data_IF_078293521915
#
_entry.id   IF_078293521915
#
_cell.length_a   1.000
_cell.length_b   1.000
_cell.length_c   1.000
_cell.angle_alpha   90.00
_cell.angle_beta   90.00
_cell.angle_gamma   90.00
#
_symmetry.space_group_name_H-M   'P 1'
#
loop_
_entity.id
_entity.type
_entity.pdbx_description
1 polymer ?
#
# COMPACT_ATOMS: atom_id res chain seq x y z
N UNK A 1 -66.77 8.62 -47.32
CA UNK A 1 -67.37 7.57 -48.17
C UNK A 1 -66.49 6.55 -48.39
N UNK A 2 -65.87 5.61 -47.66
CA UNK A 2 -65.77 3.98 -47.96
C UNK A 2 -64.66 3.67 -47.00
N UNK A 3 -65.27 2.84 -45.99
CA UNK A 3 -64.96 1.73 -45.34
C UNK A 3 -64.11 0.81 -45.60
N UNK A 4 -62.88 0.68 -46.03
CA UNK A 4 -62.34 -0.63 -45.34
C UNK A 4 -62.05 -1.55 -44.21
N UNK A 5 -62.26 -2.97 -44.54
CA UNK A 5 -62.57 -3.74 -43.73
C UNK A 5 -61.71 -4.81 -43.61
N UNK A 6 -60.53 -4.70 -42.51
CA UNK A 6 -59.47 -5.65 -42.82
C UNK A 6 -59.66 -6.75 -41.71
N UNK A 7 -59.50 -7.81 -41.87
CA UNK A 7 -59.77 -8.92 -42.07
C UNK A 7 -58.90 -9.99 -40.45
N UNK A 8 -59.19 -10.53 -39.75
CA UNK A 8 -58.42 -10.85 -38.76
C UNK A 8 -57.16 -11.70 -38.89
N UNK A 9 -55.89 -11.67 -38.41
CA UNK A 9 -54.38 -12.40 -38.90
C UNK A 9 -54.83 -13.46 -37.91
N UNK A 10 -54.80 -14.94 -38.01
CA UNK A 10 -54.72 -16.03 -37.30
C UNK A 10 -53.23 -15.91 -36.72
N UNK A 11 -53.61 -15.93 -35.52
CA UNK A 11 -51.91 -16.38 -34.79
C UNK A 11 -52.05 -17.28 -34.56
N UNK A 12 -50.47 -17.99 -35.15
CA UNK A 12 -50.24 -19.33 -34.84
C UNK A 12 -49.69 -19.66 -33.54
N UNK A 13 -49.84 -20.33 -32.64
CA UNK A 13 -49.35 -20.37 -31.40
C UNK A 13 -48.39 -21.07 -31.75
N UNK A 14 -47.14 -20.80 -31.14
CA UNK A 14 -45.92 -20.92 -31.09
C UNK A 14 -45.40 -22.09 -30.22
N UNK A 15 -45.66 -23.44 -30.18
CA UNK A 15 -45.72 -24.65 -29.12
C UNK A 15 -44.15 -24.50 -28.95
N UNK A 16 -44.12 -24.09 -26.98
CA UNK A 16 -42.69 -24.11 -26.54
C UNK A 16 -41.89 -24.90 -26.87
N UNK A 17 -40.82 -25.30 -26.64
CA UNK A 17 -39.97 -26.46 -26.66
C UNK A 17 -39.65 -27.00 -25.30
N UNK A 18 -40.40 -28.51 -24.75
CA UNK A 18 -40.18 -29.35 -23.70
C UNK A 18 -38.90 -28.70 -23.25
N UNK A 19 -38.88 -28.63 -21.71
CA UNK A 19 -37.50 -29.08 -21.13
C UNK A 19 -36.82 -29.90 -21.31
N UNK A 20 -35.45 -30.29 -22.18
CA UNK A 20 -35.10 -31.70 -21.83
C UNK A 20 -34.66 -31.87 -20.46
N UNK A 21 -35.22 -32.96 -19.82
CA UNK A 21 -34.62 -33.64 -18.46
C UNK A 21 -33.33 -33.76 -18.71
N UNK A 22 -32.13 -32.73 -17.56
CA UNK A 22 -31.26 -32.33 -17.62
C UNK A 22 -31.08 -34.16 -16.79
N UNK A 23 -30.10 -34.80 -17.63
CA UNK A 23 -29.64 -36.01 -16.95
C UNK A 23 -28.60 -36.21 -15.91
N UNK A 24 -29.08 -36.62 -14.47
CA UNK A 24 -28.28 -36.38 -13.55
C UNK A 24 -27.01 -36.95 -14.01
N UNK A 25 -25.77 -36.29 -13.45
CA UNK A 25 -24.15 -36.37 -14.16
C UNK A 25 -23.80 -38.05 -13.11
N UNK A 26 -23.19 -38.62 -13.85
CA UNK A 26 -22.68 -39.94 -13.16
C UNK A 26 -22.20 -39.43 -12.01
N UNK A 27 -22.47 -39.96 -10.79
CA UNK A 27 -21.69 -40.48 -8.89
C UNK A 27 -20.47 -39.82 -9.56
N UNK A 28 -19.63 -38.81 -9.23
CA UNK A 28 -18.05 -38.90 -9.26
C UNK A 28 -17.83 -40.21 -8.33
N UNK A 29 -16.81 -40.43 -8.93
CA UNK A 29 -16.31 -42.31 -8.31
C UNK A 29 -15.20 -41.67 -7.31
N UNK A 30 -15.67 -41.90 -6.23
CA UNK A 30 -14.70 -41.43 -5.07
C UNK A 30 -13.15 -41.97 -5.32
N UNK A 31 -12.23 -41.60 -5.72
CA UNK A 31 -11.17 -41.91 -5.61
C UNK A 31 -10.65 -42.36 -4.46
N UNK A 32 -10.29 -43.42 -3.92
CA UNK A 32 -9.44 -43.54 -2.53
C UNK A 32 -8.09 -42.63 -2.59
N UNK A 33 -8.38 -41.45 -2.09
CA UNK A 33 -7.31 -40.53 -1.65
C UNK A 33 -6.37 -41.14 -0.65
N UNK A 34 -4.88 -41.16 -0.77
CA UNK A 34 -4.02 -41.86 0.32
C UNK A 34 -3.58 -40.68 0.83
N UNK A 35 -3.73 -40.69 2.23
CA UNK A 35 -2.65 -39.52 3.29
C UNK A 35 -1.36 -40.24 3.41
N UNK A 36 -0.06 -39.17 2.57
CA UNK A 36 1.07 -39.77 3.31
C UNK A 36 1.92 -39.25 3.86
N UNK A 37 3.13 -39.10 4.88
CA UNK A 37 3.68 -38.28 5.34
C UNK A 37 5.37 -38.81 4.77
N UNK A 38 5.78 -37.72 3.84
CA UNK A 38 7.14 -38.08 3.43
C UNK A 38 8.33 -36.66 3.74
N UNK A 39 9.46 -37.67 2.76
CA UNK A 39 10.51 -36.40 3.08
C UNK A 39 10.87 -35.69 1.91
N UNK A 40 10.76 -34.32 1.87
CA UNK A 40 11.48 -33.63 0.26
C UNK A 40 12.43 -34.16 -0.02
N UNK A 41 12.96 -35.14 -1.14
CA UNK A 41 14.50 -35.20 -1.38
C UNK A 41 15.04 -34.01 -2.45
N UNK A 42 14.19 -33.81 -3.50
CA UNK A 42 14.68 -32.84 -4.34
C UNK A 42 13.46 -31.66 -4.67
N UNK A 43 14.49 -30.29 -4.52
CA UNK A 43 13.22 -29.36 -5.67
C UNK A 43 13.34 -29.14 -6.87
N UNK A 44 13.17 -29.16 -7.93
CA UNK A 44 13.27 -28.63 -9.54
C UNK A 44 12.11 -27.74 -9.87
N UNK A 45 12.49 -27.19 -11.06
CA UNK A 45 11.25 -26.53 -12.02
C UNK A 45 9.93 -27.34 -12.43
N UNK A 46 10.03 -28.71 -11.95
CA UNK A 46 9.03 -30.03 -12.45
C UNK A 46 8.48 -29.84 -11.42
N UNK A 47 8.82 -29.84 -9.96
CA UNK A 47 7.88 -30.37 -9.03
C UNK A 47 9.01 -30.60 -7.79
N UNK A 48 8.21 -31.41 -7.00
CA UNK A 48 9.08 -32.15 -5.84
C UNK A 48 9.19 -33.61 -5.65
N UNK A 49 10.34 -34.06 -5.39
CA UNK A 49 10.40 -35.18 -5.15
C UNK A 49 10.62 -35.72 -3.99
N UNK A 50 9.27 -36.72 -3.49
CA UNK A 50 9.05 -36.97 -2.07
C UNK A 50 9.21 -38.44 -1.52
N UNK A 51 10.07 -38.59 -0.49
CA UNK A 51 9.83 -40.22 -0.56
C UNK A 51 9.36 -40.53 0.98
N UNK A 52 8.38 -41.43 0.44
CA UNK A 52 7.56 -41.79 2.02
C UNK A 52 7.58 -43.44 1.86
N UNK A 53 7.94 -43.63 2.64
CA UNK A 53 9.22 -44.81 3.11
C UNK A 53 9.64 -45.19 2.65
N UNK A 54 10.03 -46.02 1.23
CA UNK A 54 10.34 -46.59 0.42
C UNK A 54 10.23 -46.35 -0.57
N UNK A 55 9.58 -45.34 -0.77
CA UNK A 55 8.49 -45.26 -2.13
C UNK A 55 8.94 -43.64 -2.68
N UNK A 56 9.72 -43.39 -3.45
CA UNK A 56 10.06 -42.01 -4.40
C UNK A 56 8.67 -41.52 -5.22
N UNK A 57 8.45 -40.58 -5.13
CA UNK A 57 7.28 -39.95 -6.03
C UNK A 57 7.55 -38.77 -6.14
N UNK A 58 7.14 -38.30 -7.68
CA UNK A 58 7.09 -37.16 -7.64
C UNK A 58 5.82 -36.15 -7.62
N UNK A 59 5.72 -34.99 -6.97
CA UNK A 59 4.86 -34.27 -6.12
C UNK A 59 4.33 -33.06 -6.91
N UNK A 60 3.27 -32.06 -6.63
CA UNK A 60 3.29 -31.03 -6.43
C UNK A 60 2.84 -30.08 -5.69
N UNK A 61 2.98 -28.91 -5.69
CA UNK A 61 2.73 -27.96 -4.39
C UNK A 61 1.47 -27.72 -4.49
N UNK A 62 0.51 -28.14 -3.46
CA UNK A 62 -0.80 -27.53 -3.58
C UNK A 62 -0.77 -26.06 -3.35
N UNK A 63 -2.04 -25.26 -3.98
CA UNK A 63 -2.52 -24.03 -3.23
C UNK A 63 -2.22 -23.41 -2.06
N UNK A 64 -2.78 -24.46 -1.44
CA UNK A 64 -2.88 -23.96 0.32
C UNK A 64 -1.57 -24.28 1.24
N UNK A 65 -0.82 -25.15 0.10
CA UNK A 65 0.82 -25.10 1.42
C UNK A 65 1.21 -23.56 0.67
N UNK A 66 1.35 -22.69 1.48
CA UNK A 66 1.59 -21.27 1.84
C UNK A 66 3.66 -21.63 1.81
N UNK A 67 3.92 -22.56 2.79
CA UNK A 67 5.26 -22.39 3.15
C UNK A 67 5.68 -23.08 1.37
N UNK A 68 6.76 -22.69 1.07
CA UNK A 68 7.34 -23.37 0.32
C UNK A 68 8.23 -24.72 0.44
N UNK A 69 7.76 -25.84 -0.01
CA UNK A 69 8.93 -27.14 0.37
C UNK A 69 9.90 -26.65 0.28
N UNK A 70 11.08 -27.53 0.84
CA UNK A 70 12.47 -27.41 0.28
C UNK A 70 12.79 -28.87 0.51
N UNK A 71 14.30 -29.26 0.27
CA UNK A 71 15.39 -30.74 0.36
C UNK A 71 15.39 -30.88 2.07
N UNK A 72 14.68 -31.71 2.31
CA UNK A 72 14.80 -32.56 4.11
C UNK A 72 13.70 -32.02 4.43
N UNK A 73 12.81 -30.79 4.26
CA UNK A 73 11.41 -31.03 4.70
C UNK A 73 10.33 -32.16 4.88
N UNK A 74 9.85 -32.27 6.19
CA UNK A 74 8.86 -33.34 6.75
C UNK A 74 7.23 -32.78 6.02
N UNK A 75 6.92 -33.54 4.73
CA UNK A 75 5.75 -32.87 4.61
C UNK A 75 4.48 -33.58 4.21
N UNK A 76 3.46 -33.39 4.66
CA UNK A 76 1.69 -33.94 4.47
C UNK A 76 1.38 -33.79 3.08
N UNK A 77 1.29 -35.25 2.61
CA UNK A 77 0.68 -34.72 0.99
C UNK A 77 -0.45 -35.98 1.08
N UNK A 78 -0.85 -35.87 -0.03
CA UNK A 78 -2.50 -36.25 -0.83
C UNK A 78 -1.88 -36.76 -1.56
N UNK A 79 -2.47 -37.89 -2.09
CA UNK A 79 -2.42 -39.28 -3.06
C UNK A 79 -3.85 -39.31 -3.91
N UNK A 80 -3.63 -38.31 -5.19
CA UNK A 80 -5.24 -38.50 -5.65
C UNK A 80 -4.90 -39.77 -6.74
N UNK A 81 -3.66 -39.76 -7.47
CA UNK A 81 -3.66 -40.94 -8.55
C UNK A 81 -2.36 -41.88 -7.88
N UNK A 82 -2.14 -42.87 -9.05
CA UNK A 82 -0.57 -43.17 -8.55
C UNK A 82 0.18 -42.13 -8.66
N UNK A 83 0.08 -41.43 -9.98
CA UNK A 83 1.48 -40.55 -10.44
C UNK A 83 1.13 -39.02 -10.17
N UNK A 84 0.01 -39.07 -9.27
CA UNK A 84 -0.18 -37.67 -8.81
C UNK A 84 -0.26 -37.61 -7.49
N UNK A 85 0.73 -37.18 -6.74
CA UNK A 85 1.08 -36.26 -5.46
C UNK A 85 0.80 -35.22 -5.22
N UNK A 86 0.54 -34.62 -4.29
CA UNK A 86 0.38 -33.09 -3.87
C UNK A 86 0.50 -32.79 -2.30
N UNK A 87 1.74 -31.69 -2.24
CA UNK A 87 2.01 -31.84 -1.07
C UNK A 87 0.96 -30.50 -0.21
N UNK A 88 0.28 -30.67 0.57
CA UNK A 88 -0.79 -29.86 1.60
C UNK A 88 -0.04 -29.04 1.90
N UNK A 89 1.10 -29.25 2.93
CA UNK A 89 1.87 -28.68 4.44
C UNK A 89 2.79 -29.21 4.38
N UNK A 90 4.15 -28.52 5.16
CA UNK A 90 5.08 -28.47 5.62
C UNK A 90 5.07 -28.53 7.03
N UNK A 91 4.92 -29.99 7.48
CA UNK A 91 4.90 -30.72 8.63
C UNK A 91 6.57 -30.01 9.56
N UNK A 92 7.49 -30.43 9.05
CA UNK A 92 8.59 -29.95 10.23
C UNK A 92 9.63 -29.53 8.96
N UNK A 93 10.80 -28.70 9.37
CA UNK A 93 11.90 -28.32 8.97
C UNK A 93 12.72 -28.25 9.70
N UNK A 94 13.77 -28.95 9.30
CA UNK A 94 15.26 -28.89 10.17
C UNK A 94 16.16 -27.81 10.02
N UNK A 95 16.68 -26.98 11.16
CA UNK A 95 17.63 -26.09 10.61
C UNK A 95 16.80 -24.72 10.63
N UNK A 96 18.23 -23.44 11.06
CA UNK A 96 17.72 -21.83 11.00
C UNK A 96 17.21 -21.07 9.31
N UNK A 97 16.54 -22.27 8.56
CA UNK A 97 16.58 -21.82 7.72
C UNK A 97 14.81 -21.26 7.38
N UNK A 98 15.19 -19.85 6.65
CA UNK A 98 14.01 -18.89 6.30
C UNK A 98 12.64 -19.25 6.36
N UNK A 99 11.76 -19.30 6.66
CA UNK A 99 10.04 -19.18 6.37
C UNK A 99 10.02 -18.16 5.41
N UNK A 100 9.54 -18.94 3.89
CA UNK A 100 9.07 -18.01 2.94
C UNK A 100 7.73 -18.50 2.58
N UNK A 101 7.10 -17.38 2.61
CA UNK A 101 5.36 -17.59 2.08
C UNK A 101 5.39 -17.61 0.88
N UNK A 102 5.23 -18.47 -0.32
CA UNK A 102 5.45 -17.59 -1.92
C UNK A 102 3.86 -17.67 -2.17
N UNK A 103 3.10 -16.70 -2.36
CA UNK A 103 2.46 -17.07 -3.24
C UNK A 103 2.39 -16.62 -4.41
N UNK A 104 1.92 -16.85 -5.61
CA UNK A 104 1.71 -16.47 -6.86
C UNK A 104 0.35 -16.07 -7.30
N UNK A 105 0.53 -14.87 -8.46
CA UNK A 105 -0.54 -14.05 -8.86
C UNK A 105 -1.27 -12.95 -7.39
N UNK A 106 -1.86 -12.21 -8.01
CA UNK A 106 -2.40 -11.33 -7.63
C UNK A 106 -3.05 -12.09 -5.66
N UNK A 107 -2.47 -11.45 -4.86
CA UNK A 107 -2.71 -11.87 -3.68
C UNK A 107 -3.81 -10.58 -2.55
N UNK A 108 -5.10 -11.42 -2.50
CA UNK A 108 -5.28 -10.33 -1.14
C UNK A 108 -5.67 -10.65 -0.29
N UNK A 109 -4.92 -10.12 1.21
CA UNK A 109 -5.33 -10.77 2.56
C UNK A 109 -6.46 -9.72 2.73
N UNK A 110 -8.02 -10.32 3.40
CA UNK A 110 -8.76 -9.74 3.81
C UNK A 110 -9.03 -10.23 5.64
N UNK A 111 -9.53 -9.48 6.36
CA UNK A 111 -9.89 -9.49 7.58
C UNK A 111 -10.59 -9.08 7.93
N UNK A 112 -11.80 -9.79 8.63
CA UNK A 112 -12.65 -9.07 9.14
C UNK A 112 -12.66 -8.36 10.28
N UNK A 113 -11.70 -8.48 10.92
CA UNK A 113 -11.26 -8.05 12.69
C UNK A 113 -9.72 -7.32 12.21
N UNK A 114 -9.10 -7.34 13.69
CA UNK A 114 -7.97 -6.97 14.04
C UNK A 114 -6.91 -7.91 12.82
N UNK A 115 -5.94 -6.77 12.39
CA UNK A 115 -4.67 -7.70 12.10
C UNK A 115 -3.62 -6.99 12.37
N UNK A 116 -2.41 -7.89 13.00
CA UNK A 116 -1.40 -7.14 13.78
C UNK A 116 -0.30 -8.15 13.19
N UNK A 117 0.80 -7.10 12.81
CA UNK A 117 2.15 -7.91 12.60
C UNK A 117 3.03 -7.31 13.11
N UNK A 118 3.38 -8.39 13.96
CA UNK A 118 4.87 -8.26 15.05
C UNK A 118 6.20 -8.64 14.48
N UNK A 119 6.61 -8.06 14.37
CA UNK A 119 8.02 -8.33 13.91
C UNK A 119 9.23 -7.58 14.90
N UNK A 120 10.61 -7.87 15.28
CA UNK A 120 12.16 -7.26 15.40
C UNK A 120 12.22 -6.30 14.05
N UNK A 121 12.22 -6.93 13.43
CA UNK A 121 12.46 -5.61 12.28
C UNK A 121 11.01 -6.43 10.59
N UNK A 122 10.19 -5.16 10.58
CA UNK A 122 9.66 -4.97 9.09
C UNK A 122 10.04 -4.24 8.04
N UNK A 123 10.05 -5.33 7.00
CA UNK A 123 10.87 -4.81 5.62
C UNK A 123 9.70 -4.75 4.86
N UNK A 124 9.14 -3.64 3.90
CA UNK A 124 8.31 -3.65 3.04
C UNK A 124 8.79 -2.95 1.91
N UNK A 125 8.87 -4.26 0.90
CA UNK A 125 9.20 -3.40 -0.39
C UNK A 125 8.40 -3.59 -1.55
N UNK A 126 7.74 -2.46 -1.89
CA UNK A 126 7.22 -2.50 -3.27
C UNK A 126 7.60 -1.82 -4.34
N UNK A 127 7.15 -1.56 -5.80
CA UNK A 127 6.98 -0.43 -6.97
C UNK A 127 6.16 1.02 -6.72
N UNK A 128 4.77 0.48 -6.20
CA UNK A 128 3.69 1.19 -4.82
C UNK A 128 3.30 0.34 -4.22
N UNK A 129 3.51 1.77 -2.98
CA UNK A 129 3.12 1.38 -1.74
C UNK A 129 1.82 2.29 -1.82
N UNK A 130 0.83 2.06 -1.05
CA UNK A 130 -0.86 2.96 -1.05
C UNK A 130 -1.69 2.40 0.17
N UNK A 131 -1.23 4.03 1.54
CA UNK A 131 -1.70 3.45 2.92
C UNK A 131 -3.29 4.27 2.62
N UNK A 132 -4.31 3.70 2.73
CA UNK A 132 -5.95 4.59 2.77
C UNK A 132 -5.58 3.76 4.13
N UNK A 133 -6.13 4.70 5.37
CA UNK A 133 -7.01 4.62 6.90
C UNK A 133 -7.58 5.82 7.03
N UNK A 134 -8.71 6.10 7.62
CA UNK A 134 -9.63 7.12 8.47
C UNK A 134 -9.00 7.61 9.73
N UNK A 135 -8.11 6.94 9.94
CA UNK A 135 -6.65 7.44 11.28
C UNK A 135 -5.68 6.44 11.42
N UNK A 136 -4.95 7.18 10.91
CA UNK A 136 -3.28 6.74 11.40
C UNK A 136 -2.51 7.12 12.43
N UNK A 137 -2.03 6.37 12.71
CA UNK A 137 -1.08 7.06 13.72
C UNK A 137 0.83 6.78 13.59
N UNK A 138 1.33 7.05 13.52
CA UNK A 138 2.67 6.70 13.29
C UNK A 138 3.59 7.13 14.52
N UNK A 139 4.29 5.93 15.64
CA UNK A 139 5.31 6.57 16.52
C UNK A 139 6.73 6.11 16.19
N UNK A 140 7.41 6.26 16.33
CA UNK A 140 8.87 6.18 15.61
C UNK A 140 9.77 7.20 16.93
N UNK A 141 11.18 6.18 17.10
CA UNK A 141 12.04 6.99 17.83
C UNK A 141 12.89 7.45 16.90
N UNK A 142 13.14 7.34 15.60
CA UNK A 142 13.97 8.26 14.41
C UNK A 142 13.18 8.13 13.19
N UNK A 143 12.76 8.72 12.20
CA UNK A 143 12.34 8.62 11.04
C UNK A 143 13.23 9.22 9.61
N UNK A 144 13.41 8.19 8.87
CA UNK A 144 13.79 9.46 7.30
C UNK A 144 12.87 9.13 6.49
N UNK A 145 12.65 10.18 5.52
CA UNK A 145 11.75 10.22 4.63
C UNK A 145 12.60 11.13 3.55
N UNK A 146 13.07 10.36 2.34
CA UNK A 146 13.73 10.51 1.46
C UNK A 146 12.73 10.25 -0.38
N UNK A 147 12.33 11.21 -0.68
CA UNK A 147 12.36 11.28 -1.84
C UNK A 147 12.18 12.38 -3.09
N UNK A 148 11.66 12.28 -4.35
CA UNK A 148 12.47 13.07 -5.34
C UNK A 148 10.47 14.13 -5.43
N UNK A 149 10.00 13.78 -4.97
CA UNK A 149 8.70 14.73 -4.80
C UNK A 149 7.87 14.11 -3.32
N UNK A 150 7.78 15.01 -2.51
CA UNK A 150 6.83 15.02 -1.25
C UNK A 150 6.23 16.13 -1.20
N UNK A 151 4.52 15.87 -0.92
CA UNK A 151 3.63 16.24 -0.55
C UNK A 151 3.05 16.09 0.58
N UNK A 152 2.31 17.14 1.41
CA UNK A 152 1.95 16.88 2.84
C UNK A 152 0.72 17.69 2.61
N UNK A 153 -0.30 17.39 2.61
CA UNK A 153 -1.50 17.79 2.07
C UNK A 153 -2.81 17.56 3.26
N UNK A 154 -3.12 18.90 4.18
CA UNK A 154 -3.74 19.01 5.21
C UNK A 154 -4.67 20.11 5.45
N UNK A 155 -5.84 20.37 6.38
CA UNK A 155 -6.57 21.20 6.83
C UNK A 155 -6.06 22.22 7.99
N UNK A 156 -5.10 21.00 8.38
CA UNK A 156 -3.91 21.39 9.93
C UNK A 156 -3.07 20.53 9.40
N UNK A 157 -1.44 21.15 9.33
CA UNK A 157 -0.70 20.49 9.60
C UNK A 157 0.48 21.29 11.14
N UNK A 158 0.80 20.69 12.12
CA UNK A 158 1.44 20.83 13.53
C UNK A 158 2.62 20.07 13.09
N UNK A 159 3.91 21.32 13.20
CA UNK A 159 5.22 20.84 13.55
C UNK A 159 5.39 21.40 14.77
N UNK A 160 6.06 20.49 15.51
CA UNK A 160 6.45 20.67 17.31
C UNK A 160 7.88 20.02 17.16
N UNK A 161 8.77 20.91 17.61
CA UNK A 161 10.12 20.05 17.73
C UNK A 161 11.16 21.08 18.34
N UNK A 162 12.47 20.65 18.74
CA UNK A 162 13.27 21.73 19.46
C UNK A 162 14.30 22.40 18.25
N UNK A 163 13.86 21.89 17.01
CA UNK A 163 14.93 21.96 16.12
C UNK A 163 14.47 22.49 14.56
N UNK A 164 14.32 23.19 13.76
CA UNK A 164 13.66 22.94 12.30
C UNK A 164 14.65 23.78 11.69
N UNK A 165 15.51 22.68 10.59
CA UNK A 165 16.41 23.43 9.83
C UNK A 165 16.16 22.87 8.44
N UNK A 166 15.96 24.00 7.21
CA UNK A 166 15.70 24.03 5.84
C UNK A 166 16.32 24.36 4.82
N UNK A 167 16.91 24.17 3.93
CA UNK A 167 17.72 23.72 2.82
C UNK A 167 17.34 23.95 1.73
N UNK A 168 16.81 24.97 0.89
CA UNK A 168 15.67 25.18 -0.24
C UNK A 168 16.49 26.11 -1.39
N UNK A 169 16.37 26.12 -2.18
CA UNK A 169 17.17 27.01 -3.37
C UNK A 169 15.95 27.49 -3.82
N UNK A 170 14.29 27.31 -3.13
CA UNK A 170 13.15 28.22 -2.98
C UNK A 170 12.22 28.43 -2.25
N UNK A 171 11.81 28.98 -1.72
CA UNK A 171 10.80 28.74 -0.80
C UNK A 171 9.65 29.94 -0.66
N UNK A 172 8.24 29.65 -1.01
CA UNK A 172 7.14 30.34 -0.90
C UNK A 172 5.74 30.26 -0.12
N UNK A 173 5.78 30.92 0.88
CA UNK A 173 4.41 31.18 1.80
C UNK A 173 3.62 31.96 1.43
N UNK A 174 2.45 31.57 1.44
CA UNK A 174 1.05 31.83 1.50
C UNK A 174 -0.06 31.77 2.30
N UNK A 175 -0.21 33.13 2.89
CA UNK A 175 -0.92 32.62 4.20
C UNK A 175 -2.09 34.15 4.16
N UNK A 176 -3.57 34.09 5.00
CA UNK A 176 -4.03 34.88 5.05
C UNK A 176 -3.90 35.44 6.30
N UNK A 177 -3.41 34.83 7.40
CA UNK A 177 -2.97 35.37 8.75
C UNK A 177 -1.27 34.67 8.77
N UNK A 178 -0.07 35.66 8.99
CA UNK A 178 1.00 34.88 9.26
C UNK A 178 1.52 35.74 10.68
N UNK A 179 1.91 34.89 11.87
CA UNK A 179 2.25 35.10 12.89
C UNK A 179 3.69 34.47 13.10
N UNK A 180 4.86 35.32 13.46
CA UNK A 180 5.97 34.73 13.80
C UNK A 180 6.38 35.33 15.32
N UNK A 181 6.79 34.94 16.24
CA UNK A 181 7.37 35.79 17.14
C UNK A 181 9.28 34.76 17.26
N UNK A 182 9.97 34.91 18.20
CA UNK A 182 11.39 34.73 18.39
C UNK A 182 11.62 35.49 19.35
N UNK A 183 12.06 34.87 20.64
CA UNK A 183 12.42 35.27 22.17
C UNK A 183 13.98 35.14 21.55
N UNK A 184 14.82 35.08 20.86
CA UNK A 184 15.79 35.27 20.80
C UNK A 184 16.32 36.14 19.40
N UNK A 185 17.37 36.00 18.72
CA UNK A 185 17.39 36.72 17.19
C UNK A 185 16.25 36.38 16.19
N UNK A 186 16.21 37.42 15.64
CA UNK A 186 15.50 36.86 13.92
C UNK A 186 16.39 37.57 12.98
N UNK A 187 16.91 36.89 12.49
CA UNK A 187 17.82 37.44 11.50
C UNK A 187 17.09 37.15 10.05
N UNK A 188 17.32 38.45 8.97
CA UNK A 188 17.02 38.01 7.54
C UNK A 188 18.22 38.69 7.00
N UNK A 189 18.63 38.11 6.16
CA UNK A 189 19.84 38.37 5.36
C UNK A 189 19.94 37.99 3.73
N UNK A 190 19.45 38.94 2.64
CA UNK A 190 19.56 38.53 1.38
C UNK A 190 19.67 39.89 0.52
N UNK A 191 20.28 39.77 -0.68
CA UNK A 191 20.62 40.55 -1.59
C UNK A 191 19.36 41.65 -2.12
N UNK A 192 18.50 41.51 -1.97
CA UNK A 192 17.21 42.06 -1.99
C UNK A 192 16.07 41.77 -0.78
N UNK A 193 15.59 42.74 -0.17
CA UNK A 193 14.16 42.59 0.46
C UNK A 193 13.07 43.58 0.41
N UNK A 194 12.36 43.71 0.18
CA UNK A 194 10.65 44.24 -0.12
C UNK A 194 9.88 43.99 1.17
N UNK A 195 9.29 45.22 2.20
CA UNK A 195 8.47 45.02 2.63
C UNK A 195 7.35 45.27 2.55
N UNK A 196 6.35 45.40 2.29
CA UNK A 196 5.02 46.12 1.99
C UNK A 196 3.71 45.50 2.66
N UNK A 197 3.59 46.64 3.55
CA UNK A 197 2.09 46.66 3.91
C UNK A 197 1.19 47.62 3.39
N UNK A 198 -0.51 47.87 2.87
CA UNK A 198 -1.27 48.14 2.47
C UNK A 198 -1.69 49.35 3.68
N UNK A 199 -1.37 48.90 4.65
CA UNK A 199 -2.26 49.92 5.83
C UNK A 199 -1.35 50.61 7.03
N UNK A 200 -0.62 49.52 7.63
CA UNK A 200 0.65 49.89 8.44
C UNK A 200 1.76 48.45 8.47
N UNK A 201 2.85 49.60 8.66
CA UNK A 201 3.92 48.68 8.58
C UNK A 201 4.65 49.74 9.75
N UNK A 202 4.67 48.84 10.97
CA UNK A 202 5.52 49.38 12.70
C UNK A 202 6.64 48.55 12.74
N UNK A 203 7.58 49.87 12.77
CA UNK A 203 8.99 49.00 13.01
C UNK A 203 9.11 49.59 15.04
N UNK A 204 9.19 48.77 15.88
CA UNK A 204 9.80 49.68 16.92
C UNK A 204 10.60 48.71 17.89
N UNK A 205 11.45 49.15 18.65
CA UNK A 205 12.78 48.77 19.23
C UNK A 205 13.24 49.62 20.25
N UNK A 206 13.91 49.27 21.50
CA UNK A 206 14.50 50.34 22.23
C UNK A 206 15.97 51.06 21.03
N UNK A 207 16.60 50.21 20.06
CA UNK A 207 17.34 50.78 18.87
C UNK A 207 17.36 50.26 17.78
N UNK A 208 16.43 51.37 17.05
CA UNK A 208 16.45 51.38 15.38
C UNK A 208 17.66 52.02 14.70
N UNK A 209 17.63 51.26 13.55
CA UNK A 209 19.43 51.75 13.02
C UNK A 209 18.55 51.17 11.48
N UNK A 210 18.55 52.47 10.79
CA UNK A 210 18.23 52.49 9.21
C UNK A 210 19.47 52.98 8.42
N UNK A 211 20.20 52.08 7.93
CA UNK A 211 22.03 52.46 7.63
C UNK A 211 21.66 52.42 5.79
N UNK A 212 21.53 53.48 5.09
CA UNK A 212 22.01 53.08 3.28
C UNK A 212 23.14 53.94 3.11
N UNK A 213 24.11 52.61 2.23
CA UNK A 213 25.32 53.54 1.52
C UNK A 213 25.20 54.77 0.70
N UNK A 214 24.18 54.50 -0.40
CA UNK A 214 23.65 55.45 -1.32
C UNK A 214 22.67 56.46 -1.23
N UNK A 215 21.84 55.63 -0.40
CA UNK A 215 20.34 56.91 -0.40
C UNK A 215 19.24 55.69 0.55
N UNK A 216 18.95 56.78 1.63
CA UNK A 216 17.72 56.69 2.75
C UNK A 216 16.66 57.61 2.21
N UNK A 217 15.80 56.84 1.37
CA UNK A 217 14.67 57.25 0.80
C UNK A 217 13.36 57.83 1.71
N UNK A 218 12.71 58.82 2.76
CA UNK A 218 11.72 58.38 2.87
C UNK A 218 10.82 59.60 2.66
N UNK A 219 9.41 59.22 2.50
CA UNK A 219 8.07 59.71 1.91
C UNK A 219 7.07 60.05 2.23
N UNK A 220 6.80 60.92 2.91
CA UNK A 220 4.87 60.66 4.06
C UNK A 220 4.42 62.73 3.60
N UNK A 221 2.75 62.30 3.92
CA UNK A 221 2.32 63.87 4.08
C UNK A 221 2.80 64.39 5.05
N UNK A 222 2.73 63.56 6.26
CA UNK A 222 4.07 64.27 7.69
C UNK A 222 4.89 63.56 7.48
N UNK A 223 5.78 63.87 8.12
CA UNK A 223 7.46 63.09 8.55
C UNK A 223 7.80 63.79 9.90
N UNK A 224 7.20 62.81 11.24
CA UNK A 224 8.11 63.46 12.42
C UNK A 224 8.84 62.84 12.90
N UNK A 225 10.26 63.59 13.38
CA UNK A 225 11.45 63.03 14.12
C UNK A 225 11.19 63.67 15.21
N UNK A 226 11.32 62.80 16.18
CA UNK A 226 11.57 63.21 17.93
C UNK A 226 12.12 62.56 18.75
#
# INVERSE_FOLDING_TARGET
MTTSKAAPSRRRSRRAPHPQAVQPAPPAQAIAAGWCVGTVCECGPAGFTVLSGTLRRSGQRAVSCLLEPRAGDSVACLQVAPDELWILAVLQREGETPHVLQLRGDTQLQVDGRLSLAAPQLCLRSDQLEVGAREARVALDSAELTGRHLSVVGSVVKLVGSVLSTVMDRVSHYSRHHVRTTEGTDRVAATHVECEARQLLRLSGEHTLVNGEKLVKTRGGQIHFG
#
